data_IF_236139669746
#
_entry.id   IF_236139669746
#
_cell.length_a   1.000
_cell.length_b   1.000
_cell.length_c   1.000
_cell.angle_alpha   90.00
_cell.angle_beta   90.00
_cell.angle_gamma   90.00
#
_symmetry.space_group_name_H-M   'P 1'
#
loop_
_entity.id
_entity.type
_entity.pdbx_description
1 polymer ?
#
# COMPACT_ATOMS: atom_id res chain seq x y z
N UNK A 1 -25.06 43.74 -0.65
CA UNK A 1 -26.49 44.34 -0.96
C UNK A 1 -26.45 43.59 -2.50
N UNK A 2 -27.53 42.93 -2.48
CA UNK A 2 -27.76 42.24 -3.91
C UNK A 2 -28.94 42.96 -4.45
N UNK A 3 -28.76 42.89 -6.09
CA UNK A 3 -30.04 43.65 -6.56
C UNK A 3 -30.72 42.21 -7.90
N UNK A 4 -31.47 42.29 -7.78
CA UNK A 4 -31.87 41.45 -8.53
C UNK A 4 -32.99 42.36 -9.63
N UNK A 5 -32.86 41.96 -10.81
CA UNK A 5 -33.77 42.26 -12.10
C UNK A 5 -35.14 41.58 -11.91
N UNK A 6 -36.26 42.03 -12.07
CA UNK A 6 -37.54 41.51 -12.36
C UNK A 6 -38.25 42.31 -13.53
N UNK A 7 -37.96 41.33 -14.83
CA UNK A 7 -38.38 41.60 -15.57
C UNK A 7 -39.81 41.52 -16.38
N UNK A 8 -41.04 42.22 -16.82
CA UNK A 8 -42.39 41.46 -17.22
C UNK A 8 -42.88 42.14 -18.66
N UNK A 9 -42.75 41.39 -19.51
CA UNK A 9 -43.02 41.62 -20.74
C UNK A 9 -44.45 41.36 -21.17
N UNK A 10 -45.45 42.78 -21.55
CA UNK A 10 -46.80 42.67 -21.96
C UNK A 10 -46.62 42.60 -23.39
N UNK A 11 -47.47 42.46 -24.11
CA UNK A 11 -48.11 41.79 -25.48
C UNK A 11 -48.68 42.10 -26.29
N UNK A 12 -49.09 42.55 -26.81
CA UNK A 12 -50.12 42.89 -27.95
C UNK A 12 -49.78 42.46 -29.57
N UNK A 13 -51.00 42.46 -30.43
CA UNK A 13 -51.25 42.06 -31.49
C UNK A 13 -50.27 42.54 -32.51
N UNK A 14 -49.90 43.45 -32.02
CA UNK A 14 -48.63 44.13 -33.18
C UNK A 14 -46.92 44.70 -32.80
N UNK A 15 -47.06 44.67 -31.54
CA UNK A 15 -45.48 44.60 -30.77
C UNK A 15 -45.10 44.22 -29.35
N UNK A 16 -44.36 44.01 -29.17
CA UNK A 16 -43.49 43.05 -28.05
C UNK A 16 -42.77 44.42 -27.23
N UNK A 17 -43.50 44.86 -25.91
CA UNK A 17 -42.46 45.56 -25.25
C UNK A 17 -42.06 44.69 -23.79
N UNK A 18 -40.62 44.88 -23.30
CA UNK A 18 -40.20 44.29 -22.04
C UNK A 18 -40.11 45.62 -21.05
N UNK A 19 -40.41 45.52 -20.04
CA UNK A 19 -40.44 46.66 -19.08
C UNK A 19 -39.38 46.13 -18.01
N UNK A 20 -38.05 46.48 -17.30
CA UNK A 20 -37.55 45.36 -16.55
C UNK A 20 -37.84 47.03 -15.00
N UNK A 21 -38.04 46.77 -13.75
CA UNK A 21 -37.78 47.72 -12.83
C UNK A 21 -36.31 46.46 -11.69
N UNK A 22 -35.98 47.42 -10.91
CA UNK A 22 -34.70 47.08 -10.07
C UNK A 22 -35.55 47.16 -8.46
N UNK A 23 -35.56 45.91 -8.36
CA UNK A 23 -36.26 45.91 -6.93
C UNK A 23 -34.76 45.79 -5.50
N UNK A 24 -34.13 46.66 -4.60
CA UNK A 24 -33.78 46.08 -3.60
C UNK A 24 -34.34 45.36 -2.71
N UNK A 25 -33.87 44.22 -2.31
CA UNK A 25 -34.05 43.55 -1.12
C UNK A 25 -33.35 43.67 0.24
N UNK A 26 -34.10 44.24 0.97
CA UNK A 26 -33.41 44.04 2.24
C UNK A 26 -32.77 43.43 2.89
N UNK A 27 -31.90 43.95 3.59
CA UNK A 27 -31.15 42.32 4.54
C UNK A 27 -31.55 41.67 5.39
N UNK A 28 -31.23 40.51 5.62
CA UNK A 28 -31.89 39.30 6.28
C UNK A 28 -31.84 40.06 7.63
N UNK A 29 -32.64 40.31 8.40
CA UNK A 29 -32.69 40.41 9.81
C UNK A 29 -31.76 39.16 10.59
N UNK A 30 -30.51 39.43 11.02
CA UNK A 30 -29.84 38.44 11.98
C UNK A 30 -30.50 38.83 13.87
N UNK A 31 -30.82 38.16 14.34
CA UNK A 31 -30.69 38.08 15.75
C UNK A 31 -29.79 37.63 16.20
N UNK A 32 -28.60 37.94 16.53
CA UNK A 32 -27.36 37.26 17.50
C UNK A 32 -28.25 36.83 18.67
N UNK A 33 -28.85 35.94 19.20
CA UNK A 33 -28.76 35.43 20.24
C UNK A 33 -27.20 35.01 20.50
N UNK A 34 -27.04 36.22 21.76
CA UNK A 34 -25.92 36.13 22.87
C UNK A 34 -26.09 34.88 23.64
N UNK A 35 -24.79 34.03 23.64
CA UNK A 35 -25.18 32.85 24.65
C UNK A 35 -24.10 33.25 25.68
N UNK A 36 -24.48 32.96 27.01
CA UNK A 36 -24.21 33.26 28.05
C UNK A 36 -22.82 32.43 28.09
N UNK A 37 -21.65 33.57 28.78
CA UNK A 37 -20.09 33.11 28.70
C UNK A 37 -20.34 32.19 29.67
N UNK A 38 -20.86 31.77 30.35
CA UNK A 38 -21.10 30.24 31.75
C UNK A 38 -21.11 29.10 30.67
N UNK A 39 -21.96 29.24 29.38
CA UNK A 39 -22.59 28.00 28.65
C UNK A 39 -21.31 26.98 27.74
N UNK A 40 -20.01 28.24 27.66
CA UNK A 40 -18.65 28.25 27.14
C UNK A 40 -17.71 27.26 27.65
N UNK A 41 -17.95 27.02 29.20
CA UNK A 41 -17.05 26.50 29.69
C UNK A 41 -17.01 25.02 29.97
N UNK A 42 -18.17 24.40 29.37
CA UNK A 42 -18.37 22.90 29.98
C UNK A 42 -18.58 22.19 28.83
N UNK A 43 -18.19 22.49 27.23
CA UNK A 43 -17.68 21.98 26.54
C UNK A 43 -16.74 21.57 26.02
N UNK A 44 -15.72 22.06 26.55
CA UNK A 44 -14.31 21.93 26.27
C UNK A 44 -12.90 20.63 26.84
N UNK A 45 -13.71 20.10 28.18
CA UNK A 45 -13.32 18.93 28.45
C UNK A 45 -13.81 17.55 28.29
N UNK A 46 -14.09 17.22 27.68
CA UNK A 46 -14.61 16.28 26.81
C UNK A 46 -14.16 15.40 25.49
N UNK A 47 -13.51 16.03 24.68
CA UNK A 47 -12.95 15.70 23.16
C UNK A 47 -11.00 15.51 23.53
N UNK A 48 -10.48 15.24 24.29
CA UNK A 48 -8.96 15.26 24.17
C UNK A 48 -9.33 13.37 23.86
N UNK A 49 -10.04 12.62 24.75
CA UNK A 49 -10.21 10.75 24.62
C UNK A 49 -10.64 10.32 23.64
N UNK A 50 -11.57 11.40 22.52
CA UNK A 50 -11.78 10.64 21.54
C UNK A 50 -11.07 10.66 20.31
N UNK A 51 -10.30 12.03 20.54
CA UNK A 51 -8.92 11.87 19.38
C UNK A 51 -7.70 11.21 19.94
N UNK A 52 -7.77 10.52 20.80
CA UNK A 52 -6.64 9.60 21.32
C UNK A 52 -7.20 8.03 21.10
N UNK A 53 -8.93 8.06 20.77
CA UNK A 53 -9.05 6.49 20.04
C UNK A 53 -9.32 6.83 18.90
N UNK A 54 -9.47 7.90 18.19
CA UNK A 54 -9.36 7.56 16.47
C UNK A 54 -7.78 7.61 16.06
N UNK A 55 -7.10 8.06 16.91
CA UNK A 55 -5.71 8.03 16.90
C UNK A 55 -5.21 6.50 16.90
N UNK A 56 -5.47 5.72 18.35
CA UNK A 56 -5.46 4.09 18.61
C UNK A 56 -6.06 3.59 17.60
N UNK A 57 -7.74 3.79 17.09
CA UNK A 57 -8.14 3.01 15.75
C UNK A 57 -7.01 3.49 14.62
N UNK A 58 -6.36 4.05 14.32
CA UNK A 58 -5.12 4.44 13.05
C UNK A 58 -4.13 3.70 13.11
N UNK A 59 -3.27 3.22 14.88
CA UNK A 59 -1.85 2.69 15.19
C UNK A 59 -2.03 1.09 14.10
N UNK A 60 -3.08 0.26 14.21
CA UNK A 60 -3.06 -0.87 13.41
C UNK A 60 -3.68 -1.46 12.27
N UNK A 61 -3.32 -0.46 10.82
CA UNK A 61 -3.54 -0.77 9.91
C UNK A 61 -1.93 -0.48 9.07
N UNK A 62 -1.21 -1.19 9.40
CA UNK A 62 0.05 -0.74 8.68
C UNK A 62 -0.67 -2.06 7.97
N UNK A 63 -1.04 -1.48 6.43
CA UNK A 63 -1.52 -2.39 5.05
C UNK A 63 0.54 -2.59 4.40
N UNK A 64 1.34 -3.13 5.55
CA UNK A 64 2.62 -3.07 5.16
C UNK A 64 2.99 -4.75 5.20
N UNK A 65 3.44 -4.86 3.40
CA UNK A 65 4.06 -6.09 3.14
C UNK A 65 4.90 -6.66 3.84
N UNK A 66 5.19 -7.88 4.27
CA UNK A 66 6.80 -8.06 4.65
C UNK A 66 7.54 -9.30 4.14
N UNK A 67 8.40 -9.35 4.08
CA UNK A 67 9.40 -10.26 4.00
C UNK A 67 10.15 -10.44 5.26
N UNK A 68 10.62 -11.65 5.52
CA UNK A 68 11.11 -11.93 6.45
C UNK A 68 11.98 -13.59 6.40
N UNK A 69 13.22 -13.53 6.81
CA UNK A 69 13.73 -14.74 6.88
C UNK A 69 12.99 -15.90 8.01
N UNK A 70 13.01 -17.40 7.47
CA UNK A 70 12.02 -18.12 9.00
C UNK A 70 13.65 -18.05 10.33
N UNK A 71 12.41 -18.02 11.24
CA UNK A 71 13.27 -18.68 12.67
C UNK A 71 13.76 -19.46 12.44
N UNK A 72 15.42 -19.34 13.13
CA UNK A 72 16.26 -20.35 12.90
C UNK A 72 17.02 -20.66 12.09
N UNK A 73 17.06 -19.87 11.16
CA UNK A 73 17.88 -19.55 9.92
C UNK A 73 18.86 -18.21 10.05
N UNK A 74 18.34 -17.22 11.29
CA UNK A 74 19.47 -16.19 11.25
C UNK A 74 20.82 -16.26 10.92
N UNK A 75 21.10 -17.55 11.81
CA UNK A 75 22.46 -17.96 11.61
C UNK A 75 23.18 -18.25 10.66
N UNK A 76 22.46 -18.55 9.34
CA UNK A 76 22.70 -19.53 8.26
C UNK A 76 22.61 -20.75 8.40
N UNK A 77 22.66 -21.43 7.00
CA UNK A 77 22.87 -23.06 6.59
C UNK A 77 24.36 -23.34 6.36
N UNK A 78 24.50 -24.49 7.06
CA UNK A 78 25.68 -25.04 6.78
C UNK A 78 25.09 -26.45 6.62
N UNK A 79 26.07 -27.00 4.97
CA UNK A 79 25.78 -28.49 4.66
C UNK A 79 27.17 -28.87 4.00
N UNK A 80 27.38 -30.08 3.60
CA UNK A 80 28.84 -30.40 3.21
C UNK A 80 28.73 -30.71 1.14
N UNK A 81 29.58 -31.07 0.95
CA UNK A 81 29.62 -30.85 -0.46
C UNK A 81 28.76 -32.03 -1.11
N UNK A 82 28.01 -31.99 -1.98
CA UNK A 82 27.23 -32.80 -2.75
C UNK A 82 26.09 -33.27 -2.41
N UNK A 83 25.74 -32.52 -0.78
CA UNK A 83 24.01 -32.20 -0.10
C UNK A 83 23.39 -31.22 -0.64
N UNK A 84 22.11 -31.50 -0.42
CA UNK A 84 21.42 -30.67 -1.25
C UNK A 84 20.67 -29.49 0.33
N UNK A 85 20.52 -28.49 0.11
CA UNK A 85 20.27 -27.38 0.79
C UNK A 85 19.19 -26.70 0.50
N UNK A 86 18.33 -26.48 1.41
CA UNK A 86 16.83 -26.07 0.95
C UNK A 86 16.80 -24.51 1.93
N UNK A 87 16.45 -23.36 0.94
CA UNK A 87 16.77 -21.96 1.87
C UNK A 87 15.08 -21.48 2.09
N UNK A 88 14.82 -20.60 2.98
CA UNK A 88 13.16 -20.56 2.95
C UNK A 88 12.87 -18.93 3.55
N UNK A 89 12.20 -18.27 2.62
CA UNK A 89 11.50 -17.20 2.83
C UNK A 89 9.85 -16.75 3.07
N UNK A 90 9.78 -16.18 4.17
CA UNK A 90 8.43 -16.03 4.65
C UNK A 90 8.21 -14.77 3.52
N UNK A 91 6.73 -14.41 3.30
CA UNK A 91 5.84 -13.01 2.36
C UNK A 91 4.90 -12.96 3.41
N UNK A 92 4.30 -11.53 3.42
CA UNK A 92 3.09 -11.69 3.66
C UNK A 92 2.67 -10.13 2.85
N UNK A 93 1.32 -10.11 2.14
CA UNK A 93 0.87 -9.44 1.08
C UNK A 93 -0.36 -9.90 0.88
N UNK A 94 -1.36 -8.70 0.30
CA UNK A 94 -2.42 -8.89 0.49
C UNK A 94 -3.26 -9.41 -1.51
N UNK A 95 -2.14 -9.34 -2.41
CA UNK A 95 -2.50 -9.20 -3.56
C UNK A 95 -1.90 -10.41 -4.09
N UNK A 96 -2.75 -10.75 -5.19
CA UNK A 96 -3.14 -12.34 -5.58
C UNK A 96 -1.72 -12.86 -6.49
N UNK A 97 -1.82 -11.10 -7.23
CA UNK A 97 -0.43 -11.89 -8.46
C UNK A 97 1.17 -11.58 -7.78
N UNK A 98 1.70 -12.91 -7.40
CA UNK A 98 2.92 -12.83 -6.69
C UNK A 98 4.01 -13.32 -7.66
N UNK A 99 5.23 -12.61 -7.66
CA UNK A 99 6.69 -12.85 -7.86
C UNK A 99 7.53 -12.73 -7.20
N UNK A 100 7.66 -14.13 -6.63
CA UNK A 100 8.82 -14.12 -5.69
C UNK A 100 9.99 -14.63 -6.53
N UNK A 101 11.69 -13.82 -6.38
CA UNK A 101 12.81 -13.77 -6.80
C UNK A 101 13.57 -14.42 -5.58
N UNK A 102 14.47 -14.66 -6.37
CA UNK A 102 15.52 -15.86 -5.47
C UNK A 102 16.92 -14.78 -6.51
N UNK A 103 18.18 -14.13 -5.20
CA UNK A 103 19.13 -13.72 -5.84
C UNK A 103 20.59 -14.25 -5.17
N UNK A 104 21.60 -14.57 -5.62
CA UNK A 104 22.98 -15.12 -4.99
C UNK A 104 23.82 -13.51 -4.70
N UNK A 105 24.46 -13.56 -3.87
CA UNK A 105 25.19 -12.42 -3.72
C UNK A 105 26.76 -12.73 -2.79
N UNK A 106 27.68 -12.72 -3.67
CA UNK A 106 28.89 -13.88 -3.12
C UNK A 106 29.59 -12.66 -2.69
N UNK A 107 29.60 -11.20 -3.00
CA UNK A 107 30.91 -10.43 -1.88
C UNK A 107 30.15 -9.14 -1.87
N UNK A 108 30.05 -8.25 -1.22
CA UNK A 108 29.54 -7.15 -0.99
C UNK A 108 29.83 -5.90 -2.28
N UNK A 109 30.89 -6.55 -2.65
CA UNK A 109 31.67 -5.20 -4.07
C UNK A 109 30.70 -5.48 -5.23
N UNK A 110 29.78 -6.75 -5.56
CA UNK A 110 29.58 -7.11 -6.63
C UNK A 110 27.95 -6.77 -6.59
N UNK A 111 26.71 -6.34 -7.59
CA UNK A 111 25.50 -6.53 -7.58
C UNK A 111 24.82 -8.07 -7.25
N UNK A 112 23.48 -8.32 -6.73
CA UNK A 112 23.43 -9.89 -6.37
C UNK A 112 22.44 -10.04 -7.77
N UNK A 113 23.45 -11.15 -8.37
CA UNK A 113 23.06 -12.09 -9.17
C UNK A 113 21.55 -12.84 -9.45
N UNK A 114 21.13 -12.72 -10.09
CA UNK A 114 19.65 -13.64 -10.45
C UNK A 114 19.60 -14.97 -10.69
N UNK A 115 19.32 -15.67 -9.99
CA UNK A 115 19.04 -17.11 -9.77
C UNK A 115 17.86 -17.39 -10.72
N UNK A 116 16.59 -16.98 -10.33
CA UNK A 116 14.97 -17.67 -10.80
C UNK A 116 13.95 -16.76 -10.48
N UNK A 117 13.38 -16.98 -10.74
CA UNK A 117 12.17 -16.49 -10.36
C UNK A 117 10.91 -17.45 -10.54
N UNK A 118 9.66 -17.63 -9.21
CA UNK A 118 8.54 -18.19 -9.73
C UNK A 118 6.98 -17.35 -9.23
N UNK A 119 6.04 -17.73 -9.81
CA UNK A 119 4.66 -16.75 -9.48
C UNK A 119 3.96 -17.85 -8.35
N UNK A 120 3.51 -17.16 -7.09
CA UNK A 120 2.72 -17.69 -6.17
C UNK A 120 1.26 -17.26 -6.24
N UNK A 121 0.11 -17.82 -5.09
CA UNK A 121 -0.70 -17.55 -5.37
C UNK A 121 -1.59 -17.93 -6.52
N UNK A 122 -2.41 -16.75 -7.59
CA UNK A 122 -2.71 -17.00 -8.51
C UNK A 122 -2.03 -16.98 -9.76
N UNK A 123 -0.47 -16.47 -9.59
CA UNK A 123 0.32 -16.68 -10.63
C UNK A 123 1.12 -17.72 -10.66
N UNK A 124 1.20 -18.76 -11.93
CA UNK A 124 1.57 -19.95 -12.35
C UNK A 124 2.69 -20.15 -13.30
N UNK A 125 3.42 -19.14 -13.67
CA UNK A 125 4.53 -19.02 -14.28
C UNK A 125 5.95 -18.97 -13.65
N UNK A 126 7.27 -19.29 -14.31
CA UNK A 126 8.04 -19.22 -13.68
C UNK A 126 9.23 -19.07 -14.44
N UNK A 127 10.63 -18.80 -14.27
CA UNK A 127 11.53 -19.00 -14.99
C UNK A 127 12.95 -19.46 -14.23
N UNK A 128 13.87 -20.64 -14.39
CA UNK A 128 14.67 -21.37 -13.82
C UNK A 128 15.42 -21.92 -14.98
N UNK A 129 16.36 -20.85 -14.70
CA UNK A 129 17.70 -21.24 -16.25
C UNK A 129 18.20 -22.18 -15.56
N UNK A 130 18.53 -22.56 -14.23
CA UNK A 130 19.76 -23.71 -13.77
C UNK A 130 19.05 -24.50 -13.59
N UNK A 131 18.99 -25.63 -13.75
CA UNK A 131 18.40 -27.17 -13.65
C UNK A 131 19.11 -27.42 -11.95
N UNK A 132 20.07 -26.80 -11.02
CA UNK A 132 20.59 -26.97 -9.83
C UNK A 132 19.49 -26.51 -9.02
N UNK A 133 19.00 -25.43 -9.75
CA UNK A 133 17.85 -24.73 -8.65
C UNK A 133 16.52 -25.05 -8.54
N UNK A 134 16.07 -25.56 -7.47
CA UNK A 134 14.23 -26.08 -7.39
C UNK A 134 13.92 -24.90 -6.87
N UNK A 135 12.58 -24.60 -7.14
CA UNK A 135 11.91 -23.25 -6.29
C UNK A 135 10.50 -23.72 -5.91
N UNK A 136 10.49 -24.24 -5.01
CA UNK A 136 8.87 -24.11 -4.67
C UNK A 136 7.85 -22.60 -3.67
N UNK A 137 6.85 -22.80 -3.90
CA UNK A 137 6.12 -21.02 -3.61
C UNK A 137 5.01 -21.82 -3.09
N UNK A 138 4.45 -21.44 -2.05
CA UNK A 138 3.12 -21.57 -0.83
C UNK A 138 2.64 -19.91 -1.15
N UNK A 139 1.59 -19.88 -0.06
CA UNK A 139 0.59 -18.82 0.22
C UNK A 139 1.33 -17.77 0.87
N UNK A 140 2.21 -17.98 1.52
CA UNK A 140 3.13 -17.13 2.01
C UNK A 140 4.96 -17.55 2.66
N UNK A 141 5.05 -18.52 1.66
CA UNK A 141 6.19 -18.90 2.26
C UNK A 141 6.92 -19.02 0.19
N UNK A 142 8.34 -19.08 0.18
CA UNK A 142 8.97 -19.57 -1.00
C UNK A 142 10.39 -20.45 -0.39
N UNK A 143 10.85 -21.70 -1.14
CA UNK A 143 11.69 -22.42 -0.77
C UNK A 143 12.47 -22.47 -2.10
N UNK A 144 13.80 -22.55 -1.98
CA UNK A 144 14.70 -22.57 -2.60
C UNK A 144 16.07 -23.57 -2.44
N UNK A 145 15.68 -24.82 -2.99
CA UNK A 145 16.58 -25.79 -3.30
C UNK A 145 17.59 -25.84 -4.11
N UNK A 146 18.79 -26.09 -3.69
CA UNK A 146 19.73 -25.70 -4.30
C UNK A 146 20.43 -27.86 -4.21
N UNK A 147 20.76 -28.08 -4.96
CA UNK A 147 20.81 -29.33 -4.99
C UNK A 147 22.44 -29.17 -5.50
N UNK A 148 23.16 -30.68 -4.84
CA UNK A 148 25.05 -30.85 -5.11
C UNK A 148 25.43 -29.61 -4.98
N UNK A 149 25.53 -29.25 -3.75
CA UNK A 149 26.22 -27.86 -3.56
C UNK A 149 27.53 -28.33 -3.59
N UNK A 150 28.21 -26.97 -3.70
CA UNK A 150 29.56 -26.67 -3.59
C UNK A 150 30.21 -25.59 -2.86
N UNK A 151 31.77 -25.29 -2.62
CA UNK A 151 32.03 -24.25 -2.25
C UNK A 151 31.55 -22.97 -2.76
N UNK A 152 31.31 -23.11 -4.27
CA UNK A 152 30.91 -21.93 -5.03
C UNK A 152 30.01 -21.31 -4.60
N UNK A 153 29.25 -22.66 -3.73
CA UNK A 153 27.28 -21.86 -3.55
C UNK A 153 27.11 -21.27 -1.79
N UNK A 154 28.56 -21.18 -1.28
CA UNK A 154 29.03 -20.41 -0.01
C UNK A 154 28.76 -18.73 -0.44
N UNK A 155 27.36 -18.40 -0.26
CA UNK A 155 27.46 -17.03 -0.61
C UNK A 155 26.06 -16.37 0.53
N UNK A 156 25.67 -15.15 0.36
CA UNK A 156 24.20 -15.01 0.94
C UNK A 156 23.18 -14.99 0.07
N UNK A 157 22.31 -15.46 0.41
CA UNK A 157 20.75 -15.27 -0.64
C UNK A 157 20.27 -14.02 -0.39
N UNK A 158 18.99 -13.82 -1.45
CA UNK A 158 18.19 -12.79 -1.10
C UNK A 158 16.74 -13.08 -1.76
N UNK A 159 15.65 -13.13 -1.12
CA UNK A 159 14.66 -13.29 -1.88
C UNK A 159 13.67 -11.84 -1.90
N UNK A 160 12.97 -11.94 -3.02
CA UNK A 160 12.55 -10.52 -3.56
C UNK A 160 11.22 -11.06 -3.59
N UNK A 161 10.12 -9.87 -2.84
CA UNK A 161 8.95 -10.18 -3.47
C UNK A 161 8.24 -8.65 -4.33
N UNK A 162 7.85 -8.99 -5.84
CA UNK A 162 7.41 -8.58 -6.57
C UNK A 162 5.70 -8.47 -6.56
N UNK A 163 5.03 -7.65 -7.19
CA UNK A 163 3.52 -8.18 -7.41
C UNK A 163 2.95 -7.17 -7.97
N UNK A 164 1.84 -7.40 -8.68
CA UNK A 164 1.34 -6.14 -9.40
C UNK A 164 -0.22 -5.56 -8.78
N UNK A 165 -0.26 -4.47 -8.44
CA UNK A 165 -1.52 -3.72 -8.02
C UNK A 165 -2.17 -3.04 -8.95
N UNK A 166 -3.38 -2.53 -8.61
CA UNK A 166 -4.29 -1.53 -9.79
C UNK A 166 -3.61 -0.19 -9.79
N UNK A 167 -2.43 0.25 -8.64
CA UNK A 167 -1.75 1.19 -8.89
C UNK A 167 -0.20 1.22 -8.48
N UNK A 168 1.12 0.80 -9.43
CA UNK A 168 2.03 0.43 -9.81
C UNK A 168 2.82 -0.99 -9.28
N UNK A 169 3.93 -1.20 -10.03
CA UNK A 169 4.78 -2.34 -9.56
C UNK A 169 5.66 -2.02 -8.72
N UNK A 170 5.58 -2.56 -7.67
CA UNK A 170 6.36 -2.87 -5.90
C UNK A 170 6.93 -3.75 -5.63
N UNK A 171 8.29 -3.54 -5.57
CA UNK A 171 9.22 -4.49 -5.20
C UNK A 171 9.69 -4.06 -3.51
N UNK A 172 10.18 -5.79 -2.85
CA UNK A 172 10.24 -5.41 -1.91
C UNK A 172 11.47 -6.67 -1.36
N UNK A 173 12.56 -6.77 -0.85
CA UNK A 173 13.76 -7.90 -0.83
C UNK A 173 14.06 -7.92 0.50
N UNK A 174 14.40 -9.25 0.85
CA UNK A 174 15.20 -9.30 2.32
C UNK A 174 16.19 -11.00 2.28
N UNK A 175 17.18 -10.36 3.25
CA UNK A 175 18.13 -11.71 3.49
C UNK A 175 18.00 -12.72 3.84
N UNK A 176 17.80 -13.52 3.73
CA UNK A 176 18.06 -15.26 3.86
C UNK A 176 19.16 -16.39 4.14
#
# INVERSE_FOLDING_TARGET
>A
MTQEEVCSSVSNHAESRKSCQKRTRPPPNVEHQTVSPAALELLAEMEPWLWILLAALCFETTWGQKISPVPGMENGISSREGEDVTLRCNYETSYSDVYLHWYKHQSDYEAPQFILWKGARSNTGQHIPDKRYRCNTGQQESELTITDVTLADSAVYYCALEFHGDTKRRRRCTKT
#
